data_IF_302931118969
#
_entry.id   IF_302931118969
#
_cell.length_a   1.000
_cell.length_b   1.000
_cell.length_c   1.000
_cell.angle_alpha   90.00
_cell.angle_beta   90.00
_cell.angle_gamma   90.00
#
_symmetry.space_group_name_H-M   'P 1'
#
loop_
_entity.id
_entity.type
_entity.pdbx_description
1 polymer ?
#
# COMPACT_ATOMS: atom_id res chain seq x y z
N UNK A 1 -50.98 4.35 -28.83
CA UNK A 1 -49.01 5.33 -28.68
C UNK A 1 -48.81 5.62 -27.74
N UNK A 2 -48.99 6.09 -26.36
CA UNK A 2 -48.36 5.79 -25.14
C UNK A 2 -47.68 5.21 -24.71
N UNK A 3 -48.10 4.21 -24.47
CA UNK A 3 -47.51 2.73 -24.23
C UNK A 3 -46.16 2.09 -24.09
N UNK A 4 -45.81 2.18 -25.54
CA UNK A 4 -44.14 2.01 -25.84
C UNK A 4 -43.24 3.08 -25.43
N UNK A 5 -43.37 4.37 -25.84
CA UNK A 5 -42.46 5.15 -25.24
C UNK A 5 -42.57 4.77 -23.63
N UNK A 6 -43.34 4.27 -22.50
CA UNK A 6 -43.14 4.39 -21.30
C UNK A 6 -42.20 3.22 -21.32
N UNK A 7 -42.34 1.83 -22.25
CA UNK A 7 -41.67 1.03 -21.86
C UNK A 7 -40.51 0.85 -22.29
N UNK A 8 -40.09 2.02 -23.31
CA UNK A 8 -38.51 2.15 -23.78
C UNK A 8 -37.97 2.96 -22.92
N UNK A 9 -38.52 4.02 -22.21
CA UNK A 9 -37.60 4.34 -21.21
C UNK A 9 -37.43 4.00 -20.03
N UNK A 10 -38.33 2.74 -19.09
CA UNK A 10 -38.69 2.02 -18.41
C UNK A 10 -37.26 0.65 -18.54
N UNK A 11 -36.90 0.49 -19.73
CA UNK A 11 -35.86 -0.38 -20.32
C UNK A 11 -34.83 0.28 -19.97
N UNK A 12 -34.56 1.42 -20.93
CA UNK A 12 -33.15 2.50 -20.69
C UNK A 12 -32.83 2.61 -19.07
N UNK A 13 -33.50 3.10 -18.45
CA UNK A 13 -33.90 3.20 -16.66
C UNK A 13 -32.71 2.39 -16.28
N UNK A 14 -33.51 1.38 -16.07
CA UNK A 14 -33.17 -0.60 -15.87
C UNK A 14 -31.71 -0.71 -16.71
N UNK A 15 -31.29 -0.78 -17.64
CA UNK A 15 -30.25 -0.79 -18.29
C UNK A 15 -28.94 0.26 -18.05
N UNK A 16 -29.42 1.30 -17.69
CA UNK A 16 -28.56 2.15 -17.05
C UNK A 16 -27.98 2.12 -15.67
N UNK A 17 -29.25 2.04 -14.60
CA UNK A 17 -28.51 1.59 -13.61
C UNK A 17 -27.94 0.22 -12.99
N UNK A 18 -28.48 -0.67 -13.96
CA UNK A 18 -27.54 -2.16 -14.34
C UNK A 18 -26.40 -1.80 -14.33
N UNK A 19 -26.03 -0.91 -15.19
CA UNK A 19 -24.51 -0.32 -15.88
C UNK A 19 -24.11 -0.12 -14.78
N UNK A 20 -24.80 0.86 -13.99
CA UNK A 20 -23.71 1.51 -13.21
C UNK A 20 -23.78 0.46 -11.74
N UNK A 21 -25.01 -0.35 -11.77
CA UNK A 21 -24.71 -1.21 -10.29
C UNK A 21 -23.19 -2.08 -10.52
N UNK A 22 -23.15 -2.46 -11.99
CA UNK A 22 -22.22 -3.43 -12.69
C UNK A 22 -20.91 -3.06 -12.74
N UNK A 23 -20.66 -1.62 -13.07
CA UNK A 23 -19.74 -1.26 -13.52
C UNK A 23 -18.62 -0.53 -11.73
N UNK A 24 -19.64 -0.38 -11.08
CA UNK A 24 -19.05 0.34 -9.53
C UNK A 24 -18.79 -1.19 -8.81
N UNK A 25 -19.08 -2.60 -9.38
CA UNK A 25 -18.73 -3.48 -8.74
C UNK A 25 -16.73 -3.65 -8.51
N UNK A 26 -16.53 -3.61 -7.19
CA UNK A 26 -14.33 -3.71 -7.91
C UNK A 26 -14.21 -4.88 -8.31
N UNK A 27 -13.47 -5.14 -9.07
CA UNK A 27 -13.12 -6.55 -9.43
C UNK A 27 -12.59 -7.46 -8.80
N UNK A 28 -13.39 -8.45 -8.39
CA UNK A 28 -13.18 -9.28 -7.75
C UNK A 28 -12.17 -10.55 -8.45
N UNK A 29 -10.69 -10.25 -8.41
CA UNK A 29 -9.73 -11.32 -9.02
C UNK A 29 -9.46 -12.42 -7.92
N UNK A 30 -9.62 -13.59 -8.87
CA UNK A 30 -9.99 -15.31 -8.03
C UNK A 30 -8.42 -15.43 -7.09
N UNK A 31 -7.70 -14.67 -6.84
CA UNK A 31 -6.54 -15.20 -6.02
C UNK A 31 -6.35 -14.46 -4.61
N UNK A 32 -6.95 -13.21 -4.74
CA UNK A 32 -6.92 -12.28 -3.38
C UNK A 32 -5.69 -11.35 -3.77
N UNK A 33 -5.14 -11.16 -5.00
CA UNK A 33 -4.27 -10.10 -5.54
C UNK A 33 -4.60 -9.96 -6.71
N UNK A 34 -6.10 -8.86 -6.23
CA UNK A 34 -5.58 -7.31 -7.46
C UNK A 34 -4.43 -6.92 -7.61
N UNK A 35 -3.08 -7.25 -8.34
CA UNK A 35 -2.40 -6.25 -8.99
C UNK A 35 -3.66 -5.42 -9.59
N UNK A 36 -3.49 -3.97 -9.59
CA UNK A 36 -4.45 -2.74 -10.60
C UNK A 36 -3.41 -3.44 -11.29
N UNK A 37 -4.03 -4.58 -12.45
CA UNK A 37 -3.55 -4.55 -13.95
C UNK A 37 -3.89 -3.48 -14.68
N UNK A 38 -3.20 -2.65 -14.63
CA UNK A 38 -3.09 -1.37 -15.87
C UNK A 38 -2.08 -2.20 -16.90
N UNK A 39 -3.25 -2.64 -17.52
CA UNK A 39 -2.10 -3.04 -19.08
C UNK A 39 -1.52 -2.26 -19.51
N UNK A 40 -1.41 -1.03 -19.36
CA UNK A 40 -0.34 0.08 -19.85
C UNK A 40 0.56 0.51 -18.87
N UNK A 41 0.68 0.21 -17.87
CA UNK A 41 1.68 0.12 -16.83
C UNK A 41 2.87 -0.47 -17.43
N UNK A 42 4.27 1.13 -17.52
CA UNK A 42 5.66 0.88 -17.70
C UNK A 42 5.94 -0.53 -16.49
N UNK A 43 7.02 -1.39 -17.30
CA UNK A 43 7.92 -2.65 -16.73
C UNK A 43 8.37 -2.44 -15.18
N UNK A 44 8.58 -0.87 -14.61
CA UNK A 44 8.92 -0.72 -13.39
C UNK A 44 7.55 -0.17 -12.68
N UNK A 45 6.11 0.16 -13.24
CA UNK A 45 4.87 0.21 -13.11
C UNK A 45 4.23 -0.46 -12.24
N UNK A 46 4.64 -1.71 -11.93
CA UNK A 46 4.04 -3.12 -11.81
C UNK A 46 4.81 -3.48 -10.75
N UNK A 47 4.36 -4.20 -9.56
CA UNK A 47 4.76 -5.31 -8.36
C UNK A 47 5.92 -6.21 -9.34
N UNK A 48 7.29 -6.13 -8.21
CA UNK A 48 8.16 -7.20 -8.73
C UNK A 48 7.43 -8.81 -8.00
N UNK A 49 8.10 -9.57 -8.50
CA UNK A 49 7.75 -11.13 -8.68
C UNK A 49 8.06 -11.65 -6.76
N UNK A 50 8.59 -11.23 -5.76
CA UNK A 50 8.67 -11.35 -4.40
C UNK A 50 7.92 -11.26 -3.50
N UNK A 51 6.52 -11.77 -2.69
CA UNK A 51 6.03 -11.28 -1.69
C UNK A 51 6.48 -10.55 -0.67
N UNK A 52 5.76 -9.66 -0.09
CA UNK A 52 6.56 -8.66 1.15
C UNK A 52 6.31 -8.93 1.94
N UNK A 53 7.28 -8.54 2.87
CA UNK A 53 6.68 -8.57 4.59
C UNK A 53 7.26 -7.20 5.13
N UNK A 54 6.65 -7.22 6.25
CA UNK A 54 7.31 -5.90 6.92
C UNK A 54 7.16 -6.34 8.80
N UNK A 55 7.94 -5.62 9.32
CA UNK A 55 8.24 -5.31 10.59
C UNK A 55 8.92 -4.30 11.15
N UNK A 56 8.96 -3.85 12.46
CA UNK A 56 8.88 -2.68 13.23
C UNK A 56 10.30 -3.06 14.18
N UNK A 57 11.19 -2.72 14.05
CA UNK A 57 11.96 -2.64 14.91
C UNK A 57 12.22 -1.71 15.52
N UNK A 58 12.65 -1.46 17.32
CA UNK A 58 12.92 -0.44 17.65
C UNK A 58 14.34 -0.82 18.29
N UNK A 59 15.56 0.24 17.56
CA UNK A 59 16.78 0.19 18.61
C UNK A 59 16.77 0.44 19.82
N UNK A 60 17.34 -0.32 20.36
CA UNK A 60 17.38 -0.19 22.10
C UNK A 60 18.63 1.21 22.42
N UNK A 61 19.54 1.61 21.76
CA UNK A 61 20.21 2.58 22.39
C UNK A 61 19.80 3.97 22.34
N UNK A 62 20.18 4.68 22.88
CA UNK A 62 19.50 6.06 23.34
C UNK A 62 19.89 7.20 22.94
N UNK A 63 19.00 7.93 22.14
CA UNK A 63 17.50 7.64 21.81
C UNK A 63 16.84 6.46 20.53
N UNK A 64 16.33 6.09 21.07
CA UNK A 64 15.50 4.81 20.54
C UNK A 64 15.04 5.19 19.06
N UNK A 65 15.71 4.28 18.31
CA UNK A 65 15.04 4.77 16.88
C UNK A 65 14.18 3.65 16.64
N UNK A 66 12.93 4.12 15.93
CA UNK A 66 11.91 3.02 15.47
C UNK A 66 12.56 3.28 14.01
N UNK A 67 12.35 1.44 13.64
CA UNK A 67 12.64 1.40 11.79
C UNK A 67 11.85 0.43 11.30
N UNK A 68 10.64 1.18 10.34
CA UNK A 68 9.87 -0.18 9.56
C UNK A 68 11.03 -0.64 8.62
N UNK A 69 10.75 -1.71 8.45
CA UNK A 69 11.40 -2.84 7.68
C UNK A 69 10.56 -3.40 6.19
N UNK A 70 10.65 -3.40 5.31
CA UNK A 70 10.23 -4.26 4.58
C UNK A 70 11.19 -4.87 3.32
N UNK A 71 10.88 -6.29 3.49
CA UNK A 71 11.97 -7.29 2.86
C UNK A 71 10.97 -8.46 1.50
N UNK A 72 11.77 -9.06 0.94
CA UNK A 72 11.31 -10.25 -0.05
C UNK A 72 10.80 -11.37 1.20
N UNK A 73 9.74 -12.11 1.21
CA UNK A 73 9.34 -12.63 2.25
C UNK A 73 8.66 -13.92 1.86
N UNK A 74 8.76 -14.82 2.16
CA UNK A 74 8.40 -16.57 1.90
C UNK A 74 6.57 -15.96 1.65
N UNK A 75 5.71 -16.44 0.51
CA UNK A 75 4.50 -16.38 0.55
C UNK A 75 3.67 -16.32 1.97
N UNK A 76 2.63 -15.47 2.62
CA UNK A 76 1.87 -16.15 3.44
C UNK A 76 0.47 -15.33 3.10
N UNK A 77 -0.59 -15.75 3.81
CA UNK A 77 -1.73 -15.05 3.62
C UNK A 77 -1.75 -13.65 3.57
N UNK A 78 -2.10 -12.59 2.93
CA UNK A 78 -2.58 -11.62 2.43
C UNK A 78 -3.19 -10.85 3.80
N UNK A 79 -3.15 -10.59 4.66
CA UNK A 79 -3.97 -9.66 5.38
C UNK A 79 -4.19 -7.92 4.97
N UNK A 80 -5.12 -7.34 4.56
CA UNK A 80 -5.35 -6.01 3.41
C UNK A 80 -5.08 -5.20 4.95
N UNK A 81 -3.91 -4.94 5.33
CA UNK A 81 -3.62 -3.66 5.84
C UNK A 81 -3.62 -1.98 4.61
N UNK A 82 -3.63 -1.40 5.93
CA UNK A 82 -3.65 0.48 5.58
C UNK A 82 -2.63 0.68 5.82
N UNK A 83 -1.41 1.67 4.97
CA UNK A 83 -0.57 2.63 5.74
C UNK A 83 -1.60 3.70 5.66
N UNK A 84 -1.02 4.09 6.85
CA UNK A 84 -1.91 6.03 7.06
C UNK A 84 -0.87 6.87 6.79
N UNK A 85 -1.08 7.69 5.82
CA UNK A 85 -0.41 8.90 5.72
C UNK A 85 -0.35 10.09 6.95
N UNK A 86 0.38 10.11 7.81
CA UNK A 86 0.25 10.89 9.12
C UNK A 86 1.29 12.02 8.90
N UNK A 87 0.90 13.00 9.50
CA UNK A 87 1.65 14.26 9.58
C UNK A 87 1.59 14.06 11.01
N UNK A 88 3.12 14.61 11.92
CA UNK A 88 2.75 15.29 13.40
C UNK A 88 3.05 16.00 13.68
N UNK A 89 2.18 16.47 14.30
CA UNK A 89 2.02 18.19 14.74
C UNK A 89 2.22 18.04 16.18
N UNK A 90 3.30 19.02 16.78
CA UNK A 90 3.89 19.04 17.86
C UNK A 90 2.87 19.32 19.15
N UNK A 91 1.97 19.62 19.08
CA UNK A 91 0.80 20.24 20.06
C UNK A 91 -0.83 19.18 19.70
N UNK A 92 -0.35 18.71 18.69
CA UNK A 92 -1.99 17.68 18.55
C UNK A 92 -2.04 16.92 18.52
N UNK A 93 -0.85 16.13 17.96
CA UNK A 93 -0.20 14.66 18.11
C UNK A 93 -0.55 14.43 16.51
N UNK A 94 -0.47 13.58 16.21
CA UNK A 94 -0.21 12.65 14.65
C UNK A 94 -1.96 13.02 14.08
N UNK A 95 -1.84 13.43 12.78
CA UNK A 95 -3.04 13.66 12.19
C UNK A 95 -2.74 12.62 10.71
N UNK A 96 -3.72 11.51 10.59
CA UNK A 96 -4.05 10.83 9.56
C UNK A 96 -4.67 11.91 8.37
N UNK A 97 -3.92 11.98 7.34
CA UNK A 97 -4.50 13.13 6.38
C UNK A 97 -5.31 11.73 4.55
N UNK A 98 -4.65 10.13 4.75
CA UNK A 98 -4.79 9.75 4.11
C UNK A 98 -4.79 8.35 4.69
N UNK A 99 -5.18 7.53 3.59
CA UNK A 99 -4.56 5.55 3.91
C UNK A 99 -4.49 5.18 2.76
N UNK A 100 -3.24 4.46 2.57
CA UNK A 100 -3.48 3.59 0.73
C UNK A 100 -3.00 2.20 1.32
N UNK A 101 -3.45 1.43 0.76
CA UNK A 101 -3.52 0.17 0.87
C UNK A 101 -2.33 -0.57 0.59
N UNK A 102 -2.00 -2.00 1.62
CA UNK A 102 -0.90 -2.45 1.87
C UNK A 102 -0.71 -3.26 1.29
N UNK A 103 0.43 -4.45 0.90
CA UNK A 103 0.22 -6.21 0.38
C UNK A 103 1.63 -6.66 0.67
N UNK A 104 1.85 -5.97 2.34
CA UNK A 104 2.76 -6.74 2.88
C UNK A 104 2.87 -7.66 4.20
N UNK A 105 2.74 -8.55 4.05
CA UNK A 105 2.14 -9.22 5.21
C UNK A 105 3.46 -9.08 6.49
N UNK A 106 2.72 -8.35 7.44
CA UNK A 106 3.24 -8.06 8.55
C UNK A 106 3.71 -9.55 9.64
N UNK A 107 5.49 -9.29 9.88
CA UNK A 107 5.87 -10.33 10.54
C UNK A 107 6.51 -11.82 9.76
N UNK A 108 6.46 -12.09 8.15
CA UNK A 108 6.29 -12.82 7.52
C UNK A 108 7.60 -13.41 7.77
N UNK A 109 8.04 -14.52 7.35
CA UNK A 109 9.20 -15.06 7.02
C UNK A 109 10.25 -14.42 5.92
N UNK A 110 11.45 -14.48 6.38
CA UNK A 110 12.77 -13.39 5.34
C UNK A 110 12.59 -14.95 4.27
N UNK A 111 12.31 -14.26 2.53
CA UNK A 111 12.84 -15.39 1.83
C UNK A 111 14.37 -14.79 1.76
N UNK A 112 15.29 -15.96 1.99
CA UNK A 112 16.53 -15.88 1.80
C UNK A 112 17.69 -16.27 0.94
N UNK A 113 16.25 -16.73 -0.43
CA UNK A 113 16.93 -18.15 -1.13
C UNK A 113 17.37 -17.18 -2.51
N UNK A 114 16.68 -15.87 -2.55
CA UNK A 114 17.71 -15.33 -3.73
C UNK A 114 18.30 -13.89 -3.47
N UNK A 115 18.94 -14.04 -2.23
CA UNK A 115 19.67 -12.76 -1.78
C UNK A 115 20.73 -13.07 -1.69
N UNK A 116 21.97 -12.46 -1.52
CA UNK A 116 21.39 -11.30 -0.58
C UNK A 116 20.65 -9.93 -1.39
N UNK A 117 19.98 -9.76 -0.60
CA UNK A 117 19.23 -8.24 -1.71
C UNK A 117 19.73 -7.16 -1.35
N UNK A 118 20.13 -6.21 -2.26
CA UNK A 118 20.80 -4.54 -1.78
C UNK A 118 19.48 -3.87 -1.03
N UNK A 119 19.99 -3.41 -0.19
CA UNK A 119 19.11 -2.16 0.95
C UNK A 119 19.59 -0.72 0.61
N UNK A 120 18.21 -0.48 0.31
CA UNK A 120 17.48 0.76 0.67
C UNK A 120 17.53 1.12 1.91
N UNK A 121 17.92 2.65 2.26
CA UNK A 121 17.21 3.51 3.34
C UNK A 121 16.47 4.65 2.86
N UNK A 122 15.20 5.03 3.40
CA UNK A 122 14.45 5.87 2.96
C UNK A 122 14.49 6.45 4.32
N UNK A 123 14.39 8.00 3.92
CA UNK A 123 14.28 8.91 4.88
C UNK A 123 12.98 9.59 4.53
N UNK A 124 11.96 9.67 5.92
CA UNK A 124 10.96 10.42 5.66
C UNK A 124 11.45 12.30 5.33
N UNK A 125 9.99 12.37 4.79
CA UNK A 125 10.15 14.14 4.56
C UNK A 125 10.14 14.59 5.80
N UNK A 126 9.86 15.90 6.58
CA UNK A 126 9.59 17.11 7.63
C UNK A 126 7.94 16.15 8.20
N UNK A 127 7.89 15.81 9.41
CA UNK A 127 6.73 16.03 10.02
C UNK A 127 6.07 14.08 9.15
N UNK A 128 6.51 13.60 8.84
CA UNK A 128 6.25 12.32 7.90
C UNK A 128 6.62 11.64 8.64
N UNK A 129 5.69 10.32 9.08
CA UNK A 129 6.06 8.70 9.09
C UNK A 129 6.67 8.24 8.16
N UNK A 130 7.03 7.02 8.52
CA UNK A 130 7.32 5.98 7.65
C UNK A 130 6.96 5.41 6.74
N UNK A 131 5.50 5.17 7.45
CA UNK A 131 4.30 4.68 6.77
C UNK A 131 4.06 5.22 5.33
N UNK A 132 3.94 6.71 5.55
CA UNK A 132 3.92 7.27 4.09
C UNK A 132 4.87 7.24 2.98
N UNK A 133 5.78 6.49 3.11
CA UNK A 133 6.74 6.08 1.74
C UNK A 133 6.06 4.51 1.94
N UNK A 134 5.39 3.32 2.54
CA UNK A 134 4.94 2.17 2.25
C UNK A 134 4.82 1.77 1.12
N UNK A 135 4.02 2.32 0.44
CA UNK A 135 3.96 2.16 -1.25
C UNK A 135 5.31 1.84 -1.92
N UNK A 136 5.85 2.71 -1.48
CA UNK A 136 7.07 2.59 -2.36
C UNK A 136 7.93 1.42 -1.77
N UNK A 137 8.23 1.62 -0.57
CA UNK A 137 9.13 0.49 0.29
C UNK A 137 8.75 -0.70 -0.19
N UNK A 138 7.14 -1.09 -0.23
CA UNK A 138 6.51 -2.55 -0.80
C UNK A 138 6.84 -2.71 -2.77
N UNK A 139 6.96 -1.68 -3.23
CA UNK A 139 7.02 -1.89 -4.27
C UNK A 139 8.86 -2.13 -4.48
N UNK A 140 9.51 -1.30 -4.00
CA UNK A 140 10.83 -1.65 -3.86
C UNK A 140 11.20 -3.47 -3.42
N UNK A 141 10.30 -3.49 -2.64
CA UNK A 141 10.69 -5.04 -1.59
C UNK A 141 10.42 -5.75 -2.58
N UNK A 142 8.89 -5.73 -3.65
CA UNK A 142 8.55 -7.01 -4.63
C UNK A 142 9.36 -6.92 -5.71
N UNK A 143 10.67 -5.89 -5.94
CA UNK A 143 11.57 -6.31 -6.83
C UNK A 143 13.07 -6.54 -6.35
N UNK A 144 12.89 -7.34 -4.78
CA UNK A 144 14.06 -7.62 -4.38
C UNK A 144 15.21 -6.46 -3.51
N UNK A 145 14.63 -5.91 -3.21
CA UNK A 145 15.18 -4.68 -2.21
C UNK A 145 14.84 -5.02 -0.46
N UNK A 146 15.59 -5.52 0.33
CA UNK A 146 15.49 -4.73 1.53
C UNK A 146 15.38 -3.20 1.86
N UNK A 147 14.08 -2.87 2.30
CA UNK A 147 14.17 -1.32 2.47
C UNK A 147 14.07 -1.15 4.11
N UNK A 148 14.85 -0.08 4.75
CA UNK A 148 14.26 0.28 6.07
C UNK A 148 13.65 2.35 5.82
N UNK A 149 13.12 1.94 6.75
CA UNK A 149 12.73 3.54 6.98
C UNK A 149 12.48 4.25 8.41
N UNK A 150 14.04 4.46 8.87
CA UNK A 150 13.63 4.66 10.20
C UNK A 150 12.42 6.16 10.38
N UNK A 151 12.39 5.67 11.77
CA UNK A 151 11.51 7.19 12.21
C UNK A 151 12.24 8.37 13.18
N UNK A 152 11.70 9.55 12.30
CA UNK A 152 12.31 10.45 12.87
C UNK A 152 11.73 11.36 14.04
N UNK A 153 12.75 11.30 15.38
CA UNK A 153 12.05 12.47 16.13
C UNK A 153 12.39 13.77 15.88
N UNK A 154 11.21 14.75 15.13
CA UNK A 154 11.75 16.17 14.74
C UNK A 154 11.48 17.35 15.59
N UNK A 155 12.35 18.07 15.92
CA UNK A 155 12.25 19.08 17.29
C UNK A 155 12.22 20.39 15.85
N UNK A 156 10.45 21.01 15.96
CA UNK A 156 11.04 22.27 15.66
C UNK A 156 11.03 23.36 16.43
N UNK A 157 12.37 23.49 15.98
CA UNK A 157 13.47 25.28 17.03
C UNK A 157 13.76 25.87 16.40
N UNK A 158 12.46 27.43 16.26
CA UNK A 158 11.98 27.93 15.88
C UNK A 158 13.63 29.34 16.04
#
# INVERSE_FOLDING_TARGET
MVTHKKLIVGLFVILVTAALYFGTRPQKCADGICTDYRADAPTYGMLGVHPVGSRVQVMEEEPGLEITIWYPAVSGGAENAAYPYQIKLPVVGDVTIATDASYAIPGAAYDLAAGPYPLVILSPGFAMRASSYGWLAEHLASHGFVVLAPEHDEQMNP
#
